data_IF_266015586860
#
_entry.id   IF_266015586860
#
_cell.length_a   1.000
_cell.length_b   1.000
_cell.length_c   1.000
_cell.angle_alpha   90.00
_cell.angle_beta   90.00
_cell.angle_gamma   90.00
#
_symmetry.space_group_name_H-M   'P 1'
#
loop_
_entity.id
_entity.type
_entity.pdbx_description
1 polymer ?
#
# COMPACT_ATOMS: atom_id res chain seq x y z
N UNK A 1 -21.35 4.88 -16.56
CA UNK A 1 -20.49 6.20 -17.14
C UNK A 1 -20.17 5.67 -18.55
N UNK A 2 -20.90 6.44 -19.55
CA UNK A 2 -20.58 6.87 -21.12
C UNK A 2 -19.71 7.57 -21.82
N UNK A 3 -19.57 8.38 -20.57
CA UNK A 3 -18.17 9.33 -21.18
C UNK A 3 -17.06 8.47 -20.79
N UNK A 4 -16.67 7.13 -20.87
CA UNK A 4 -15.60 6.24 -20.30
C UNK A 4 -15.18 4.97 -21.13
N UNK A 5 -14.48 5.16 -21.81
CA UNK A 5 -13.83 3.81 -22.63
C UNK A 5 -13.05 3.11 -21.39
N UNK A 6 -14.14 1.84 -21.43
CA UNK A 6 -13.78 0.99 -21.14
C UNK A 6 -12.74 0.07 -21.37
N UNK A 7 -11.32 -0.31 -20.84
CA UNK A 7 -10.50 -1.13 -21.54
C UNK A 7 -10.36 -2.78 -20.63
N UNK A 8 -10.74 -3.95 -21.17
CA UNK A 8 -10.56 -5.07 -20.31
C UNK A 8 -11.33 -6.24 -21.14
N UNK A 9 -10.84 -7.55 -21.09
CA UNK A 9 -10.80 -8.51 -21.63
C UNK A 9 -11.85 -9.24 -20.58
N UNK A 10 -12.92 -9.56 -21.15
CA UNK A 10 -14.19 -10.23 -20.75
C UNK A 10 -14.07 -11.69 -20.48
N UNK A 11 -13.08 -12.64 -21.66
CA UNK A 11 -12.62 -13.54 -21.64
C UNK A 11 -11.74 -14.22 -20.51
N UNK A 12 -10.73 -13.14 -19.90
CA UNK A 12 -10.27 -12.86 -18.69
C UNK A 12 -10.42 -12.72 -17.63
N UNK A 13 -11.37 -11.70 -17.65
CA UNK A 13 -12.61 -11.90 -16.21
C UNK A 13 -13.18 -13.46 -15.99
N UNK A 14 -13.76 -13.86 -16.91
CA UNK A 14 -14.23 -15.40 -17.05
C UNK A 14 -13.35 -16.30 -16.16
N UNK A 15 -12.23 -16.61 -16.97
CA UNK A 15 -11.45 -17.89 -16.50
C UNK A 15 -10.81 -17.16 -15.29
N UNK A 16 -10.79 -16.08 -14.55
CA UNK A 16 -10.50 -16.11 -13.16
C UNK A 16 -11.95 -16.61 -12.15
N UNK A 17 -12.81 -17.09 -12.42
CA UNK A 17 -13.72 -17.94 -11.69
C UNK A 17 -13.64 -18.91 -11.15
N UNK A 18 -13.97 -19.50 -9.90
CA UNK A 18 -13.41 -20.70 -8.46
C UNK A 18 -13.41 -21.90 -9.44
N UNK A 19 -13.90 -21.96 -10.76
CA UNK A 19 -14.00 -23.23 -11.25
C UNK A 19 -12.85 -23.48 -12.39
N UNK A 20 -12.12 -22.34 -12.96
CA UNK A 20 -11.36 -22.43 -13.57
C UNK A 20 -9.67 -21.45 -13.51
N UNK A 21 -9.98 -20.86 -12.39
CA UNK A 21 -8.72 -20.28 -12.13
C UNK A 21 -7.36 -21.00 -11.62
N UNK A 22 -7.43 -21.89 -11.36
CA UNK A 22 -5.98 -22.61 -11.58
C UNK A 22 -5.94 -23.29 -12.86
N UNK A 23 -6.08 -22.60 -14.20
CA UNK A 23 -6.16 -23.45 -14.84
C UNK A 23 -4.73 -22.44 -15.94
N UNK A 24 -4.06 -22.37 -17.03
CA UNK A 24 -3.47 -22.09 -17.67
C UNK A 24 -3.73 -20.43 -18.52
N UNK A 25 -4.74 -20.84 -18.61
CA UNK A 25 -5.28 -19.26 -19.68
C UNK A 25 -5.56 -18.28 -18.31
N UNK A 26 -6.08 -18.82 -17.02
CA UNK A 26 -5.93 -18.06 -16.51
C UNK A 26 -5.30 -17.22 -15.49
N UNK A 27 -4.10 -17.94 -15.57
CA UNK A 27 -2.40 -17.28 -15.04
C UNK A 27 -2.07 -16.65 -16.24
N UNK A 28 -2.32 -16.29 -17.39
CA UNK A 28 -1.62 -15.78 -18.63
C UNK A 28 -2.60 -14.48 -18.44
N UNK A 29 -4.24 -14.95 -17.88
CA UNK A 29 -4.79 -13.47 -17.82
C UNK A 29 -4.87 -12.37 -16.77
N UNK A 30 -4.57 -12.91 -15.55
CA UNK A 30 -4.18 -12.14 -14.80
C UNK A 30 -2.55 -11.69 -14.56
N UNK A 31 -1.74 -12.39 -15.38
CA UNK A 31 -0.15 -11.53 -15.57
C UNK A 31 -0.57 -10.61 -16.58
N UNK A 32 -1.43 -10.39 -17.56
CA UNK A 32 -1.99 -9.19 -18.35
C UNK A 32 -2.78 -8.37 -17.66
N UNK A 33 -3.42 -8.76 -16.47
CA UNK A 33 -4.52 -7.76 -16.14
C UNK A 33 -2.96 -7.16 -15.09
N UNK A 34 -2.02 -7.56 -14.00
CA UNK A 34 -0.73 -7.15 -13.39
C UNK A 34 -0.18 -5.85 -14.72
N UNK A 35 -0.15 -6.52 -15.35
CA UNK A 35 0.82 -5.65 -16.68
C UNK A 35 0.55 -4.62 -16.77
N UNK A 36 -1.12 -4.44 -17.33
CA UNK A 36 -2.06 -3.29 -17.94
C UNK A 36 -1.81 -2.66 -16.38
N UNK A 37 -2.16 -3.18 -15.58
CA UNK A 37 -3.01 -1.93 -14.42
C UNK A 37 -1.43 -1.54 -13.97
N UNK A 38 -0.37 -1.69 -13.70
CA UNK A 38 1.33 -1.48 -13.61
C UNK A 38 1.38 -0.63 -14.63
N UNK A 39 0.75 -0.64 -15.41
CA UNK A 39 1.13 0.87 -17.02
C UNK A 39 -0.04 1.99 -16.55
N UNK A 40 -1.26 2.03 -16.10
CA UNK A 40 -1.75 2.96 -15.35
C UNK A 40 -0.88 3.58 -15.10
N UNK A 41 -1.44 5.09 -15.60
CA UNK A 41 -0.92 6.62 -14.46
C UNK A 41 -1.33 6.99 -13.03
N UNK A 42 -2.87 5.70 -12.80
CA UNK A 42 -3.21 6.26 -11.27
C UNK A 42 -3.75 4.91 -11.23
N UNK A 43 -3.79 4.18 -9.96
CA UNK A 43 -4.30 2.86 -9.63
C UNK A 43 -5.51 3.33 -8.52
N UNK A 44 -7.03 3.00 -8.56
CA UNK A 44 -7.93 3.13 -7.77
C UNK A 44 -8.46 1.67 -7.62
N UNK A 45 -8.30 0.84 -6.27
CA UNK A 45 -8.15 -0.51 -6.12
C UNK A 45 -8.46 -0.40 -4.72
N UNK A 46 -8.84 -2.13 -4.61
CA UNK A 46 -8.43 -2.71 -2.85
C UNK A 46 -7.27 -3.17 -2.87
N UNK A 47 -6.32 -2.54 -1.66
CA UNK A 47 -5.07 -3.15 -1.28
C UNK A 47 -5.03 -4.43 -0.51
N UNK A 48 -6.36 -4.91 0.23
CA UNK A 48 -6.42 -5.78 0.71
C UNK A 48 -6.30 -7.12 -0.41
N UNK A 49 -6.56 -6.70 -2.00
CA UNK A 49 -6.07 -7.58 -3.02
C UNK A 49 -4.25 -7.50 -3.45
N UNK A 50 -3.87 -8.53 -3.32
CA UNK A 50 -2.41 -9.17 -3.68
C UNK A 50 -2.20 -8.47 -5.08
N UNK A 51 -2.90 -8.78 -5.74
CA UNK A 51 -2.97 -8.65 -7.30
C UNK A 51 -3.08 -7.28 -7.55
N UNK A 52 -3.50 -6.31 -6.67
CA UNK A 52 -3.40 -4.83 -6.86
C UNK A 52 -1.81 -4.12 -6.33
N UNK A 53 -1.49 -5.00 -5.12
CA UNK A 53 -0.34 -4.63 -4.54
C UNK A 53 0.94 -4.96 -5.22
N UNK A 54 0.88 -6.04 -6.02
CA UNK A 54 1.80 -6.43 -6.87
C UNK A 54 1.98 -5.39 -8.16
N UNK A 55 0.35 -5.09 -9.22
CA UNK A 55 0.36 -3.95 -10.00
C UNK A 55 1.05 -2.54 -9.85
N UNK A 56 0.94 -2.12 -7.65
CA UNK A 56 1.41 -1.14 -7.84
C UNK A 56 3.20 -1.27 -7.20
N UNK A 57 3.34 -2.64 -7.05
CA UNK A 57 4.77 -2.53 -7.03
C UNK A 57 5.31 -2.63 -8.12
N UNK A 58 5.00 -3.11 -9.19
CA UNK A 58 5.43 -2.98 -10.88
C UNK A 58 5.41 -1.95 -11.06
N UNK A 59 4.46 -0.61 -10.81
CA UNK A 59 4.16 0.54 -11.34
C UNK A 59 5.57 1.30 -10.99
N UNK A 60 5.90 1.05 -9.22
CA UNK A 60 7.43 1.95 -9.16
C UNK A 60 8.48 1.50 -9.92
N UNK A 61 8.68 0.61 -10.76
CA UNK A 61 10.14 0.72 -11.20
C UNK A 61 9.70 1.38 -12.75
N UNK A 62 8.41 2.03 -13.05
CA UNK A 62 8.79 2.91 -13.90
C UNK A 62 8.99 4.25 -13.90
N UNK A 63 8.28 4.70 -12.88
CA UNK A 63 8.20 6.11 -12.46
C UNK A 63 9.38 6.22 -11.76
N UNK A 64 9.93 7.84 -11.54
CA UNK A 64 11.16 8.08 -10.64
C UNK A 64 10.38 8.04 -9.46
N UNK A 65 9.05 8.49 -8.98
CA UNK A 65 8.32 8.20 -7.80
C UNK A 65 6.67 8.00 -8.02
N UNK A 66 6.14 7.11 -8.13
CA UNK A 66 4.92 6.77 -7.81
C UNK A 66 4.22 6.50 -7.02
N UNK A 67 4.74 6.71 -5.63
CA UNK A 67 3.82 5.98 -4.20
C UNK A 67 2.79 6.62 -4.07
N UNK A 68 2.18 7.95 -5.09
CA UNK A 68 0.80 8.74 -4.62
C UNK A 68 -0.07 8.51 -5.45
N UNK A 69 0.49 7.40 -6.36
CA UNK A 69 -0.01 7.27 -7.59
C UNK A 69 -1.51 6.27 -7.63
N UNK A 70 -1.67 5.91 -6.46
CA UNK A 70 -2.84 5.04 -6.19
C UNK A 70 -3.78 5.77 -5.29
N UNK A 71 -5.01 5.40 -5.49
CA UNK A 71 -6.26 5.60 -4.13
C UNK A 71 -6.82 3.98 -3.24
N UNK A 72 -6.43 3.49 -2.98
CA UNK A 72 -7.09 2.46 -1.91
C UNK A 72 -8.14 2.51 -1.63
N UNK A 73 -9.35 1.78 -1.62
CA UNK A 73 -10.35 1.96 -0.94
C UNK A 73 -10.79 1.26 0.55
N UNK A 74 -9.35 0.72 0.95
CA UNK A 74 -9.45 -0.39 1.91
C UNK A 74 -8.63 -0.03 2.73
N UNK A 75 -7.22 -0.98 3.10
CA UNK A 75 -5.85 -0.82 3.52
C UNK A 75 -5.51 -0.02 2.94
N UNK A 76 -3.81 0.66 3.83
CA UNK A 76 -3.03 0.89 3.60
C UNK A 76 -1.97 0.04 2.84
N UNK A 77 -1.25 0.09 2.27
CA UNK A 77 -0.12 -0.73 1.41
C UNK A 77 0.88 -1.48 2.86
N UNK A 78 0.75 -3.24 2.34
CA UNK A 78 1.56 -3.85 3.42
C UNK A 78 1.92 -4.93 2.38
N UNK A 79 2.76 -5.72 3.11
CA UNK A 79 3.48 -7.01 2.52
C UNK A 79 2.76 -7.91 3.61
N UNK A 80 2.70 -9.36 3.24
CA UNK A 80 2.78 -10.23 4.06
C UNK A 80 3.37 -11.01 4.85
N UNK A 81 3.51 -11.09 6.32
CA UNK A 81 5.08 -11.28 7.28
C UNK A 81 5.76 -10.24 7.52
N UNK A 82 5.07 -8.76 7.05
CA UNK A 82 6.60 -7.70 7.23
C UNK A 82 6.24 -7.32 8.64
N UNK A 83 7.59 -6.89 9.22
CA UNK A 83 7.49 -5.85 11.11
C UNK A 83 6.47 -4.80 11.11
N UNK A 84 6.19 -4.97 12.05
CA UNK A 84 5.34 -3.60 12.72
C UNK A 84 5.56 -2.70 12.46
N UNK A 85 4.67 -2.04 10.90
CA UNK A 85 4.58 -0.65 10.50
C UNK A 85 4.03 0.28 11.65
N UNK A 86 4.89 1.06 11.17
CA UNK A 86 4.98 2.09 12.87
C UNK A 86 5.32 3.53 12.27
N UNK A 87 4.41 4.36 13.08
CA UNK A 87 4.44 6.07 13.11
C UNK A 87 4.93 6.68 14.05
N UNK A 88 5.72 8.02 14.47
CA UNK A 88 5.79 8.48 15.27
C UNK A 88 5.01 9.60 15.32
N UNK A 89 4.39 10.29 16.41
CA UNK A 89 3.31 11.23 16.38
C UNK A 89 4.19 12.31 16.54
N UNK A 90 3.77 13.51 15.28
CA UNK A 90 4.95 14.84 15.32
C UNK A 90 4.29 16.03 15.84
N UNK A 91 2.81 15.73 16.43
CA UNK A 91 2.12 16.34 17.54
C UNK A 91 0.83 15.75 18.09
N UNK A 92 1.10 16.30 19.05
CA UNK A 92 0.13 15.86 20.43
C UNK A 92 -1.45 15.96 19.66
N UNK A 93 -1.97 14.44 20.26
CA UNK A 93 -3.46 14.69 20.52
C UNK A 93 -3.88 14.67 21.68
N UNK A 94 -5.21 15.22 22.00
CA UNK A 94 -6.30 14.72 23.25
C UNK A 94 -7.34 14.16 22.65
N UNK A 95 -7.88 12.99 22.77
CA UNK A 95 -8.93 12.42 22.15
C UNK A 95 -10.33 13.06 22.59
N UNK A 96 -10.97 13.65 21.52
CA UNK A 96 -12.23 14.54 21.59
C UNK A 96 -13.42 13.42 21.05
N UNK A 97 -13.39 12.61 20.83
CA UNK A 97 -14.40 11.42 20.30
C UNK A 97 -14.11 10.19 21.35
N UNK A 98 -15.07 9.16 21.52
CA UNK A 98 -14.95 7.99 21.81
C UNK A 98 -14.01 6.85 21.79
N UNK A 99 -14.04 7.05 20.43
CA UNK A 99 -13.18 6.06 19.83
C UNK A 99 -11.56 6.50 19.45
N UNK A 100 -11.25 7.59 19.58
CA UNK A 100 -10.43 8.15 19.30
C UNK A 100 -9.33 8.23 20.59
N UNK A 101 -7.81 8.20 20.47
CA UNK A 101 -6.80 8.29 21.71
C UNK A 101 -5.90 9.50 21.82
N UNK A 102 -5.30 9.77 23.27
CA UNK A 102 -4.78 10.90 23.68
C UNK A 102 -3.52 10.21 22.99
N UNK A 103 -2.51 11.15 22.53
CA UNK A 103 -0.99 10.47 22.64
C UNK A 103 -0.03 11.84 22.68
N UNK A 104 1.24 11.80 23.04
CA UNK A 104 1.90 13.01 22.93
C UNK A 104 3.31 13.07 21.81
N UNK A 105 3.44 14.43 21.59
CA UNK A 105 4.60 14.58 20.57
C UNK A 105 5.41 13.24 20.88
N UNK A 106 6.18 12.34 19.81
CA UNK A 106 7.30 11.40 19.77
C UNK A 106 6.91 10.17 20.10
N UNK A 107 5.75 9.80 20.49
CA UNK A 107 4.90 8.40 21.39
C UNK A 107 5.20 7.43 19.64
N UNK A 108 4.91 6.49 19.85
CA UNK A 108 5.21 5.31 19.11
C UNK A 108 3.86 4.75 18.52
N UNK A 109 3.57 5.00 17.55
CA UNK A 109 1.62 4.25 16.81
C UNK A 109 2.11 3.54 16.15
N UNK A 110 1.76 1.96 16.35
CA UNK A 110 1.50 0.78 15.63
C UNK A 110 0.00 1.00 14.75
N UNK A 111 0.35 1.27 13.40
CA UNK A 111 -1.10 1.58 12.36
C UNK A 111 -1.10 0.61 12.14
N UNK A 112 -2.88 0.29 11.94
CA UNK A 112 -3.90 -0.77 11.87
C UNK A 112 -3.98 -0.28 10.21
N UNK A 113 -4.21 1.12 10.31
CA UNK A 113 -5.05 1.30 8.59
C UNK A 113 -5.58 2.86 9.11
N UNK A 114 -5.48 3.13 7.15
CA UNK A 114 -6.12 5.03 6.91
C UNK A 114 -8.08 4.42 6.52
N UNK A 115 -8.75 5.00 7.22
CA UNK A 115 -10.02 5.21 6.91
C UNK A 115 -10.68 6.31 6.03
N UNK A 116 -9.46 6.91 5.59
CA UNK A 116 -9.86 8.08 4.04
C UNK A 116 -10.78 9.10 4.41
N UNK A 117 -11.10 9.05 5.89
CA UNK A 117 -12.06 10.34 6.55
C UNK A 117 -10.75 11.43 6.86
N UNK A 118 -9.64 11.63 7.17
CA UNK A 118 -8.71 11.95 7.68
C UNK A 118 -8.06 11.60 9.15
N UNK A 119 -8.69 10.73 9.16
CA UNK A 119 -8.54 9.32 10.86
C UNK A 119 -7.56 8.24 9.97
N UNK A 120 -6.98 7.93 11.23
CA UNK A 120 -5.88 6.80 11.23
C UNK A 120 -6.62 6.10 12.75
N UNK A 121 -6.56 4.37 12.18
CA UNK A 121 -6.36 3.51 12.95
C UNK A 121 -5.51 3.28 13.58
N UNK A 122 -4.57 2.59 15.12
CA UNK A 122 -3.46 2.14 15.43
C UNK A 122 -3.15 2.09 16.92
N UNK A 123 -2.46 1.91 17.67
CA UNK A 123 -2.06 1.44 19.11
C UNK A 123 -0.77 2.79 19.76
N UNK A 124 -1.26 3.04 20.13
CA UNK A 124 -0.05 3.86 21.11
C UNK A 124 1.23 2.56 21.55
N UNK A 125 2.55 2.70 21.26
CA UNK A 125 3.05 1.79 21.88
C UNK A 125 3.56 1.75 23.54
N UNK A 126 3.03 2.94 23.58
CA UNK A 126 3.74 3.11 25.07
C UNK A 126 2.92 2.85 26.45
N UNK A 127 1.57 3.04 26.06
CA UNK A 127 0.29 2.73 27.01
C UNK A 127 -0.40 1.87 26.49
N UNK A 128 -0.80 1.41 25.39
CA UNK A 128 -1.52 0.26 24.99
C UNK A 128 -2.89 0.72 24.25
N UNK A 129 -2.93 1.99 24.38
CA UNK A 129 -4.36 2.41 24.12
C UNK A 129 -4.92 2.39 22.49
N UNK A 130 -5.47 2.10 22.02
CA UNK A 130 -5.74 2.03 20.72
C UNK A 130 -7.44 2.58 20.38
N UNK A 131 -7.13 3.19 19.26
CA UNK A 131 -8.21 3.71 18.62
C UNK A 131 -7.71 4.56 16.84
N UNK A 132 -8.87 5.72 17.16
CA UNK A 132 -8.77 6.58 15.61
C UNK A 132 -7.83 7.79 16.41
N UNK A 133 -7.01 8.35 15.42
CA UNK A 133 -5.96 9.40 14.99
C UNK A 133 -6.20 10.14 14.55
N UNK A 134 -6.22 11.15 14.64
CA UNK A 134 -6.02 12.43 13.11
C UNK A 134 -4.60 12.06 11.94
N UNK A 135 -4.95 11.26 11.18
CA UNK A 135 -3.63 10.99 9.79
C UNK A 135 -2.16 11.87 9.81
N UNK A 136 -2.62 13.49 10.00
CA UNK A 136 -1.95 14.11 9.89
C UNK A 136 -0.41 14.44 10.91
N UNK A 137 -0.94 14.01 11.96
CA UNK A 137 -0.37 14.04 13.02
C UNK A 137 0.29 13.57 13.34
N UNK A 138 1.22 12.47 12.26
CA UNK A 138 1.64 11.37 12.55
C UNK A 138 2.88 11.88 11.65
N UNK A 139 3.96 10.58 11.34
CA UNK A 139 5.17 10.68 10.45
C UNK A 139 5.69 9.05 10.36
N UNK A 140 5.46 8.69 9.29
CA UNK A 140 6.54 7.11 8.73
C UNK A 140 7.71 7.22 9.93
N UNK A 141 8.02 6.08 10.02
CA UNK A 141 8.98 5.60 10.57
C UNK A 141 9.84 4.32 9.73
N UNK A 142 10.74 5.09 8.64
CA UNK A 142 11.38 3.90 8.12
C UNK A 142 12.59 3.03 8.98
N UNK A 143 12.38 1.91 8.76
CA UNK A 143 13.29 0.92 9.12
C UNK A 143 14.06 0.75 8.41
N UNK A 144 15.19 0.80 8.90
CA UNK A 144 16.87 0.57 8.37
C UNK A 144 17.35 -0.75 8.48
N UNK A 145 17.86 -1.64 8.20
CA UNK A 145 18.20 -2.98 7.81
C UNK A 145 20.07 -3.13 7.34
N UNK A 146 20.91 -3.33 7.82
CA UNK A 146 22.20 -3.77 7.19
C UNK A 146 22.22 -4.71 6.19
N UNK A 147 22.08 -4.65 5.08
CA UNK A 147 22.38 -5.62 3.95
C UNK A 147 23.41 -5.73 3.27
N UNK A 148 24.19 -6.71 2.79
CA UNK A 148 25.29 -6.87 2.41
C UNK A 148 25.28 -5.44 0.89
N UNK A 149 26.09 -4.64 0.79
CA UNK A 149 26.57 -4.00 -0.24
C UNK A 149 26.57 -4.59 -1.63
N UNK A 150 27.48 -5.61 -1.51
CA UNK A 150 28.09 -5.91 -2.50
C UNK A 150 29.09 -5.52 -3.39
N UNK A 151 30.36 -5.21 -2.89
CA UNK A 151 31.02 -3.98 -3.67
C UNK A 151 31.89 -4.66 -4.47
N UNK A 152 31.80 -5.87 -4.65
CA UNK A 152 32.45 -6.19 -5.93
C UNK A 152 31.59 -6.12 -7.20
N UNK A 153 30.24 -5.84 -6.95
CA UNK A 153 29.63 -5.64 -8.63
C UNK A 153 29.55 -4.24 -8.78
N UNK A 154 29.94 -3.97 -10.06
CA UNK A 154 30.68 -2.83 -10.61
C UNK A 154 29.39 -2.45 -11.59
N UNK A 155 28.68 -1.55 -11.13
CA UNK A 155 27.67 -0.58 -11.85
C UNK A 155 28.02 0.01 -13.23
N UNK A 156 27.75 -0.21 -14.42
CA UNK A 156 28.82 0.86 -15.24
C UNK A 156 27.40 1.83 -15.27
N UNK A 157 28.04 2.98 -15.43
CA UNK A 157 27.22 4.11 -14.90
C UNK A 157 26.90 4.50 -16.47
N UNK A 158 27.47 4.08 -17.16
CA UNK A 158 27.15 4.91 -18.70
C UNK A 158 25.88 4.14 -19.34
N UNK A 159 25.23 3.26 -18.93
CA UNK A 159 23.76 3.03 -19.59
C UNK A 159 22.52 3.28 -18.79
N UNK A 160 22.63 4.63 -18.44
CA UNK A 160 21.55 5.05 -17.58
C UNK A 160 21.39 6.47 -18.73
#
# INVERSE_FOLDING_TARGET
>A
FPNYIFYGDTAVAKSAQLNTRYGTESLKGVLLDIHFLSLCDYLVCTFSSQICRVAYEIMQQRLVDGAWRVQPLDDVYYFGGQNAHNQRALLPNKAVWPNEFSFQRGDIIGTEGNHWDGFSKGSDKTNGQTGLYPSYKTEEIVNVAKMHAYPEVRVNVDEF
#
